data_IF_010913116176
#
_entry.id   IF_010913116176
#
_cell.length_a   1.000
_cell.length_b   1.000
_cell.length_c   1.000
_cell.angle_alpha   90.00
_cell.angle_beta   90.00
_cell.angle_gamma   90.00
#
_symmetry.space_group_name_H-M   'P 1'
#
loop_
_entity.id
_entity.type
_entity.pdbx_description
1 polymer ?
#
# COMPACT_ATOMS: atom_id res chain seq x y z
N UNK A 1 -1.46 4.81 -23.89
CA UNK A 1 -1.70 5.27 -25.49
C UNK A 1 -2.06 4.44 -26.21
N UNK A 2 -0.68 3.10 -26.71
CA UNK A 2 -1.44 2.33 -27.62
C UNK A 2 -2.33 1.55 -27.54
N UNK A 3 -2.99 0.99 -26.31
CA UNK A 3 -4.17 0.74 -26.06
C UNK A 3 -5.39 1.49 -26.55
N UNK A 4 -5.11 2.78 -25.93
CA UNK A 4 -6.70 3.57 -26.19
C UNK A 4 -6.55 4.21 -28.26
N UNK A 5 -5.36 3.86 -28.66
CA UNK A 5 -5.56 4.28 -30.03
C UNK A 5 -5.65 3.31 -30.81
N UNK A 6 -6.01 1.77 -30.26
CA UNK A 6 -6.65 0.80 -31.38
C UNK A 6 -8.34 1.09 -31.14
N UNK A 7 -8.83 2.06 -29.90
CA UNK A 7 -10.52 2.27 -30.16
C UNK A 7 -10.87 3.37 -30.22
N UNK A 8 -9.60 4.61 -30.36
CA UNK A 8 -9.96 5.92 -29.90
C UNK A 8 -9.41 6.79 -31.24
N UNK A 9 -9.62 7.78 -31.42
CA UNK A 9 -9.01 9.15 -31.92
C UNK A 9 -7.75 9.41 -31.41
N UNK A 10 -6.62 9.81 -32.23
CA UNK A 10 -5.19 10.28 -31.75
C UNK A 10 -5.39 10.89 -30.38
N UNK A 11 -6.12 12.32 -30.71
CA UNK A 11 -6.54 13.51 -29.42
C UNK A 11 -6.88 12.55 -28.52
N UNK A 12 -7.90 11.90 -27.99
CA UNK A 12 -8.81 11.27 -27.52
C UNK A 12 -7.78 10.10 -26.49
N UNK A 13 -7.26 9.34 -27.52
CA UNK A 13 -6.30 8.37 -26.58
C UNK A 13 -4.82 9.01 -26.13
N UNK A 14 -4.59 10.59 -26.73
CA UNK A 14 -3.29 11.46 -25.71
C UNK A 14 -4.31 11.85 -24.37
N UNK A 15 -5.39 12.17 -24.25
CA UNK A 15 -6.23 12.65 -23.08
C UNK A 15 -6.37 11.42 -22.16
N UNK A 16 -6.74 10.24 -22.57
CA UNK A 16 -6.71 8.91 -21.85
C UNK A 16 -5.25 8.97 -21.12
N UNK A 17 -3.94 9.04 -21.98
CA UNK A 17 -2.76 8.52 -21.44
C UNK A 17 -2.38 9.99 -20.47
N UNK A 18 -2.52 10.70 -20.76
CA UNK A 18 -2.35 12.09 -19.59
C UNK A 18 -3.18 11.89 -18.44
N UNK A 19 -4.58 11.76 -18.37
CA UNK A 19 -5.46 10.97 -17.13
C UNK A 19 -4.47 9.79 -16.24
N UNK A 20 -3.81 8.99 -17.24
CA UNK A 20 -3.31 7.96 -16.29
C UNK A 20 -2.27 8.38 -15.37
N UNK A 21 -0.81 8.93 -16.25
CA UNK A 21 0.20 9.79 -15.54
C UNK A 21 -0.62 11.03 -14.29
N UNK A 22 -1.41 11.79 -14.35
CA UNK A 22 -2.04 12.51 -13.22
C UNK A 22 -3.30 11.67 -12.28
N UNK A 23 -3.56 10.45 -12.31
CA UNK A 23 -4.00 10.03 -11.67
C UNK A 23 -3.59 9.78 -10.15
N UNK A 24 -4.36 10.05 -9.22
CA UNK A 24 -4.23 9.29 -8.04
C UNK A 24 -3.60 8.33 -7.39
N UNK A 25 -4.19 6.91 -8.01
CA UNK A 25 -4.18 6.04 -7.65
C UNK A 25 -2.56 5.45 -8.30
N UNK A 26 -2.29 5.81 -9.76
CA UNK A 26 -1.07 5.92 -10.38
C UNK A 26 0.38 6.75 -9.19
N UNK A 27 0.01 7.87 -9.49
CA UNK A 27 1.05 8.83 -8.45
C UNK A 27 1.39 7.98 -7.34
N UNK A 28 0.21 8.10 -5.92
CA UNK A 28 0.26 7.74 -5.51
C UNK A 28 0.81 6.44 -4.68
N UNK A 29 0.78 5.33 -5.26
CA UNK A 29 1.31 4.28 -5.15
C UNK A 29 2.68 4.81 -5.81
N UNK A 30 2.89 4.86 -6.90
CA UNK A 30 4.23 4.67 -7.31
C UNK A 30 5.01 5.79 -6.36
N UNK A 31 4.85 7.05 -5.19
CA UNK A 31 5.89 7.95 -4.48
C UNK A 31 6.07 7.48 -3.46
N UNK A 32 4.78 6.35 -3.09
CA UNK A 32 4.41 5.74 -1.86
C UNK A 32 5.52 4.80 -1.11
N UNK A 33 5.79 3.96 -1.89
CA UNK A 33 6.50 2.25 -1.74
C UNK A 33 7.49 2.00 -2.88
N UNK A 34 8.26 1.12 -2.59
CA UNK A 34 8.78 0.17 -3.33
C UNK A 34 8.01 -1.20 -3.16
N UNK A 35 7.24 -1.74 -4.29
CA UNK A 35 6.63 -2.35 -4.10
C UNK A 35 6.22 -3.30 -5.52
N UNK A 36 5.97 -4.82 -5.70
CA UNK A 36 5.87 -5.14 -6.86
C UNK A 36 5.05 -5.01 -7.91
N UNK A 37 3.81 -4.48 -7.24
CA UNK A 37 2.55 -4.18 -7.82
C UNK A 37 2.70 -2.80 -8.96
N UNK A 38 4.10 -2.03 -8.67
CA UNK A 38 4.36 -1.38 -9.75
C UNK A 38 4.42 -1.87 -11.13
N UNK A 39 5.05 -3.39 -11.58
CA UNK A 39 4.52 -3.89 -12.63
C UNK A 39 3.06 -3.86 -12.88
N UNK A 40 1.95 -4.28 -12.75
CA UNK A 40 0.59 -4.30 -12.75
C UNK A 40 0.48 -3.40 -13.81
N UNK A 41 0.78 -2.18 -13.69
CA UNK A 41 -0.46 -1.03 -16.08
C UNK A 41 0.76 -1.71 -16.70
N UNK A 42 1.94 -1.93 -16.40
CA UNK A 42 2.34 -2.54 -17.96
C UNK A 42 2.09 -3.92 -18.50
N UNK A 43 1.99 -4.95 -17.46
CA UNK A 43 1.27 -5.72 -17.74
C UNK A 43 -0.06 -6.46 -18.26
N UNK A 44 -0.80 -5.33 -16.85
CA UNK A 44 -2.16 -5.19 -17.33
C UNK A 44 -2.55 -5.23 -19.00
N UNK A 45 -2.56 -3.96 -18.79
CA UNK A 45 -2.36 -2.95 -20.06
C UNK A 45 -2.19 -3.72 -21.54
N UNK A 46 -0.40 -4.01 -21.14
CA UNK A 46 0.10 -5.10 -22.19
C UNK A 46 -0.94 -6.24 -22.65
N UNK A 47 -1.35 -7.12 -21.82
CA UNK A 47 -2.50 -8.17 -22.08
C UNK A 47 -3.90 -7.28 -22.80
N UNK A 48 -4.23 -6.39 -22.16
CA UNK A 48 -5.72 -5.75 -22.67
C UNK A 48 -5.13 -5.25 -24.58
N UNK A 49 -4.10 -4.76 -24.75
CA UNK A 49 -3.63 -4.55 -26.22
C UNK A 49 -3.40 -5.77 -27.01
N UNK A 50 -2.95 -6.55 -26.20
CA UNK A 50 -2.77 -7.90 -27.12
C UNK A 50 -3.72 -8.68 -27.12
N UNK A 51 -4.72 -8.83 -26.16
CA UNK A 51 -6.61 -9.05 -26.21
C UNK A 51 -6.84 -8.26 -28.02
N UNK A 52 -7.06 -7.11 -27.52
CA UNK A 52 -7.55 -6.23 -28.72
C UNK A 52 -7.04 -6.32 -30.28
N UNK A 53 -5.49 -6.93 -30.07
CA UNK A 53 -5.22 -7.08 -31.02
C UNK A 53 -5.05 -8.36 -31.60
N UNK A 54 -5.59 -8.93 -30.60
CA UNK A 54 -6.29 -10.78 -30.81
C UNK A 54 -4.77 -11.39 -31.14
N UNK A 55 -3.56 -10.98 -30.51
CA UNK A 55 -2.33 -11.44 -30.67
C UNK A 55 -2.02 -12.40 -29.39
N UNK A 56 -2.82 -13.71 -29.55
CA UNK A 56 -3.23 -14.75 -28.65
C UNK A 56 -1.75 -15.16 -27.72
N UNK A 57 -0.72 -15.29 -28.79
CA UNK A 57 0.35 -15.96 -27.88
C UNK A 57 0.73 -15.09 -26.89
N UNK A 58 1.08 -13.77 -27.16
CA UNK A 58 1.64 -12.09 -26.29
C UNK A 58 -0.18 -12.04 -25.47
N UNK A 59 -0.96 -12.51 -25.61
CA UNK A 59 -2.21 -12.11 -24.58
C UNK A 59 -1.89 -13.10 -23.26
N UNK A 60 -1.56 -14.54 -23.80
CA UNK A 60 -1.40 -15.89 -22.79
C UNK A 60 -0.40 -15.13 -21.77
N UNK A 61 1.25 -14.23 -22.33
CA UNK A 61 2.51 -14.03 -22.09
C UNK A 61 2.26 -13.11 -20.90
N UNK A 62 1.14 -12.36 -21.45
CA UNK A 62 0.65 -11.48 -20.42
C UNK A 62 0.15 -11.94 -19.72
N UNK A 63 -0.59 -12.58 -19.65
CA UNK A 63 -1.84 -13.44 -18.33
C UNK A 63 -0.79 -14.06 -17.71
N UNK A 64 0.44 -14.65 -17.65
CA UNK A 64 1.46 -15.49 -17.07
C UNK A 64 2.07 -14.05 -16.46
N UNK A 65 2.53 -13.38 -16.86
CA UNK A 65 3.08 -12.04 -16.03
C UNK A 65 2.71 -11.72 -15.46
N UNK A 66 1.21 -11.30 -15.58
CA UNK A 66 0.20 -10.56 -14.66
C UNK A 66 0.25 -11.51 -13.46
N UNK A 67 -0.07 -12.70 -13.33
CA UNK A 67 -0.79 -13.97 -12.55
C UNK A 67 1.49 -14.04 -11.23
N UNK A 68 2.03 -13.62 -12.15
CA UNK A 68 3.57 -13.60 -11.59
C UNK A 68 3.99 -12.25 -10.92
N UNK A 69 2.92 -11.55 -11.18
CA UNK A 69 3.30 -10.38 -9.66
C UNK A 69 3.18 -10.65 -8.44
N UNK A 70 1.99 -11.27 -8.16
CA UNK A 70 1.94 -11.48 -6.94
C UNK A 70 0.35 -12.54 -6.59
N UNK A 71 0.09 -13.12 -5.29
CA UNK A 71 -0.88 -13.99 -5.58
C UNK A 71 -1.79 -13.70 -5.72
N UNK A 72 -2.83 -12.40 -5.46
CA UNK A 72 -3.41 -12.27 -5.33
C UNK A 72 -4.57 -11.15 -6.91
N UNK A 73 -3.06 -10.98 -7.68
CA UNK A 73 -3.62 -10.10 -9.03
C UNK A 73 -4.17 -10.91 -10.29
N UNK A 74 -4.54 -12.55 -9.90
CA UNK A 74 -5.52 -12.63 -10.56
C UNK A 74 -6.78 -12.48 -10.57
N UNK A 75 -7.17 -11.74 -9.66
CA UNK A 75 -8.88 -10.78 -9.54
C UNK A 75 -8.80 -9.76 -10.75
N UNK A 76 -7.72 -9.18 -11.18
CA UNK A 76 -7.91 -8.49 -12.19
C UNK A 76 -8.15 -9.13 -13.43
N UNK A 77 -7.62 -10.17 -13.72
CA UNK A 77 -7.79 -10.71 -14.56
C UNK A 77 -9.46 -11.84 -14.64
N UNK A 78 -9.52 -12.21 -13.69
CA UNK A 78 -11.24 -12.76 -13.52
C UNK A 78 -12.02 -11.36 -13.72
N UNK A 79 -11.95 -10.11 -13.96
CA UNK A 79 -12.60 -9.53 -14.30
C UNK A 79 -12.38 -9.34 -15.82
N UNK A 80 -11.57 -9.13 -15.91
CA UNK A 80 -11.49 -9.22 -17.83
C UNK A 80 -11.81 -10.22 -18.08
N UNK A 81 -12.16 -11.25 -17.67
CA UNK A 81 -12.45 -12.79 -18.10
C UNK A 81 -14.40 -12.52 -17.99
N UNK A 82 -14.70 -12.31 -16.98
CA UNK A 82 -16.17 -11.80 -16.93
C UNK A 82 -16.81 -11.10 -17.64
N UNK A 83 -15.97 -9.52 -18.27
CA UNK A 83 -16.42 -8.51 -19.45
C UNK A 83 -16.07 -9.72 -20.95
N UNK A 84 -15.69 -10.37 -20.76
CA UNK A 84 -15.08 -11.17 -21.89
C UNK A 84 -16.72 -11.92 -22.09
N UNK A 85 -17.26 -12.94 -20.80
CA UNK A 85 -18.32 -13.80 -21.04
C UNK A 85 -19.74 -12.42 -21.49
N UNK A 86 -19.57 -11.67 -20.56
CA UNK A 86 -20.95 -11.03 -20.58
C UNK A 86 -21.34 -10.13 -21.40
N UNK A 87 -19.87 -9.82 -22.06
CA UNK A 87 -20.44 -9.39 -23.32
C UNK A 87 -20.32 -10.49 -25.10
N UNK A 88 -20.33 -11.22 -24.77
CA UNK A 88 -19.92 -12.62 -25.42
C UNK A 88 -19.03 -12.23 -26.55
N UNK A 89 -17.55 -11.53 -26.13
CA UNK A 89 -16.30 -10.94 -26.59
C UNK A 89 -15.96 -12.38 -26.53
N UNK A 90 -15.60 -13.40 -27.40
CA UNK A 90 -14.38 -14.50 -27.13
C UNK A 90 -14.84 -15.41 -25.54
N UNK A 91 -16.20 -15.84 -25.67
CA UNK A 91 -16.57 -16.13 -24.04
C UNK A 91 -15.64 -17.56 -23.90
N UNK A 92 -15.01 -18.37 -24.94
CA UNK A 92 -14.31 -19.29 -24.48
C UNK A 92 -12.59 -19.38 -23.88
N UNK A 93 -11.89 -17.53 -24.48
CA UNK A 93 -11.30 -17.08 -23.87
C UNK A 93 -11.86 -16.56 -22.23
N UNK A 94 -12.86 -15.52 -22.16
CA UNK A 94 -13.46 -14.80 -20.96
C UNK A 94 -13.46 -16.77 -20.16
N UNK A 95 -13.82 -17.34 -20.18
CA UNK A 95 -14.14 -18.82 -19.33
C UNK A 95 -12.79 -19.46 -19.08
N UNK A 96 -11.56 -19.36 -20.05
CA UNK A 96 -10.55 -19.62 -19.80
C UNK A 96 -9.61 -18.86 -18.78
N UNK A 97 -10.13 -17.95 -18.94
CA UNK A 97 -9.20 -16.26 -18.08
C UNK A 97 -10.03 -16.57 -16.57
N UNK A 98 -11.27 -16.97 -16.79
CA UNK A 98 -11.70 -16.82 -15.29
C UNK A 98 -11.30 -17.84 -14.28
N UNK A 99 -11.15 -19.42 -15.40
CA UNK A 99 -11.41 -20.72 -14.68
C UNK A 99 -9.42 -20.37 -14.14
N UNK A 100 -8.32 -20.12 -14.87
CA UNK A 100 -6.90 -20.26 -14.66
C UNK A 100 -6.23 -19.21 -13.12
N UNK A 101 -7.26 -18.03 -13.55
CA UNK A 101 -7.54 -16.91 -12.49
C UNK A 101 -7.41 -17.28 -11.16
N UNK A 102 -8.79 -18.07 -10.48
CA UNK A 102 -9.57 -18.56 -9.61
C UNK A 102 -8.92 -19.92 -9.35
N UNK A 103 -8.58 -20.28 -10.15
CA UNK A 103 -7.49 -21.58 -9.86
C UNK A 103 -5.78 -21.14 -9.27
N UNK A 104 -5.53 -20.46 -9.84
CA UNK A 104 -4.16 -19.43 -9.46
C UNK A 104 -4.19 -19.09 -8.10
N UNK A 105 -5.28 -18.30 -7.92
CA UNK A 105 -5.36 -17.43 -6.71
C UNK A 105 -5.31 -18.80 -5.35
N UNK A 106 -6.70 -19.44 -5.72
CA UNK A 106 -6.77 -20.70 -4.72
C UNK A 106 -5.35 -21.74 -4.45
N UNK A 107 -4.58 -22.18 -5.51
CA UNK A 107 -3.97 -23.16 -5.57
C UNK A 107 -2.37 -22.50 -4.90
N UNK A 108 -2.02 -21.05 -5.07
CA UNK A 108 -1.17 -20.34 -4.34
C UNK A 108 -1.13 -20.39 -2.63
N UNK A 109 -2.78 -19.64 -2.85
CA UNK A 109 -2.70 -19.49 -1.28
C UNK A 109 -3.51 -20.93 -0.53
N UNK A 110 -3.42 -21.81 -0.89
CA UNK A 110 -4.24 -23.00 -0.02
C UNK A 110 -2.92 -24.14 -0.06
N UNK A 111 -2.26 -24.17 -1.26
CA UNK A 111 -1.02 -25.14 -1.25
C UNK A 111 0.03 -24.97 -1.02
N UNK A 112 0.50 -23.56 -2.04
CA UNK A 112 1.91 -22.83 -2.27
C UNK A 112 2.08 -22.20 -0.77
N UNK A 113 1.46 -21.43 0.08
CA UNK A 113 2.13 -20.63 0.69
C UNK A 113 1.94 -21.36 2.15
N UNK A 114 1.26 -22.35 2.68
CA UNK A 114 1.50 -22.79 3.82
C UNK A 114 2.74 -23.52 3.77
N UNK A 115 3.57 -23.91 2.90
CA UNK A 115 4.60 -24.58 2.78
C UNK A 115 5.57 -23.99 3.28
N UNK A 116 5.72 -22.49 2.86
CA UNK A 116 6.86 -21.31 3.30
C UNK A 116 6.86 -20.89 4.48
N UNK A 117 5.33 -20.55 5.13
CA UNK A 117 4.76 -20.22 6.37
C UNK A 117 3.51 -20.73 6.60
N UNK A 118 3.09 -21.33 8.00
CA UNK A 118 1.71 -21.09 8.02
C UNK A 118 1.13 -20.19 8.63
N UNK A 119 1.83 -19.13 9.01
CA UNK A 119 1.46 -17.59 9.08
C UNK A 119 1.12 -16.66 8.18
N UNK A 120 1.92 -16.35 6.94
CA UNK A 120 1.68 -15.30 6.60
C UNK A 120 0.53 -14.83 5.59
N UNK A 121 0.01 -15.97 4.62
CA UNK A 121 -1.44 -16.01 4.07
C UNK A 121 -2.25 -16.08 5.72
N UNK A 122 -2.85 -16.79 6.10
CA UNK A 122 -3.51 -16.81 7.68
C UNK A 122 -3.96 -15.22 8.59
N UNK A 123 -2.54 -15.10 8.89
CA UNK A 123 -2.47 -13.28 9.45
C UNK A 123 -2.82 -12.41 8.65
N UNK A 124 -2.77 -12.30 7.14
CA UNK A 124 -3.28 -11.67 6.29
C UNK A 124 -5.07 -11.53 6.58
N UNK A 125 -5.67 -12.83 6.04
CA UNK A 125 -6.63 -13.20 5.66
C UNK A 125 -7.46 -12.82 7.29
N UNK A 126 -7.05 -13.34 8.49
CA UNK A 126 -7.64 -13.13 9.58
C UNK A 126 -7.63 -11.31 10.22
N UNK A 127 -6.19 -10.73 9.62
CA UNK A 127 -6.33 -9.36 10.37
C UNK A 127 -7.31 -8.58 9.24
N UNK A 128 -8.02 -9.20 8.20
CA UNK A 128 -7.90 -8.38 7.16
C UNK A 128 -9.95 -8.77 6.68
N UNK A 129 -10.25 -10.12 7.33
CA UNK A 129 -11.36 -10.93 6.68
C UNK A 129 -12.01 -11.13 7.98
N UNK A 130 -11.49 -10.76 9.51
CA UNK A 130 -11.98 -11.44 10.76
C UNK A 130 -13.20 -11.08 10.94
N UNK A 131 -13.67 -10.47 10.40
CA UNK A 131 -15.68 -10.43 10.23
C UNK A 131 -16.37 -11.19 9.53
N UNK A 132 -15.74 -12.26 8.62
CA UNK A 132 -16.42 -13.29 8.12
C UNK A 132 -15.63 -14.87 8.73
N UNK A 133 -15.04 -14.92 9.30
CA UNK A 133 -14.64 -16.14 10.42
C UNK A 133 -14.29 -15.92 11.64
N UNK A 134 -14.66 -16.68 12.76
CA UNK A 134 -14.42 -17.06 14.03
C UNK A 134 -13.29 -17.89 14.54
N UNK A 135 -12.21 -17.64 13.17
CA UNK A 135 -10.95 -18.28 13.70
C UNK A 135 -9.67 -17.76 13.42
N UNK A 136 -8.94 -17.92 14.07
CA UNK A 136 -7.11 -16.92 14.33
C UNK A 136 -6.59 -17.18 12.95
N UNK A 137 -6.58 -18.33 12.22
CA UNK A 137 -6.45 -18.74 10.70
C UNK A 137 -7.18 -19.46 9.91
N UNK A 138 -7.74 -18.37 9.59
CA UNK A 138 -8.91 -18.72 8.35
C UNK A 138 -8.70 -19.10 6.59
N UNK A 139 -8.51 -20.00 6.40
CA UNK A 139 -8.24 -20.59 4.92
C UNK A 139 -9.12 -19.53 3.84
N UNK A 140 -8.87 -19.33 2.36
CA UNK A 140 -9.39 -18.75 1.13
C UNK A 140 -11.19 -19.36 1.46
N UNK A 141 -11.15 -20.33 1.30
CA UNK A 141 -12.64 -20.52 1.17
C UNK A 141 -13.87 -20.87 2.27
N UNK A 142 -12.60 -20.56 3.49
CA UNK A 142 -13.93 -19.76 4.94
C UNK A 142 -14.05 -18.71 5.13
N UNK A 143 -13.29 -17.87 4.67
CA UNK A 143 -13.74 -16.28 3.96
C UNK A 143 -14.90 -16.45 3.44
N UNK A 144 -14.68 -17.03 2.26
CA UNK A 144 -15.90 -16.71 1.19
C UNK A 144 -17.28 -17.58 1.89
N UNK A 145 -16.85 -18.73 2.19
CA UNK A 145 -18.25 -18.85 3.15
C UNK A 145 -19.28 -18.07 4.32
N UNK A 146 -17.95 -17.99 5.03
CA UNK A 146 -18.43 -16.40 6.03
C UNK A 146 -19.03 -15.15 5.20
N UNK A 147 -18.71 -14.87 3.74
CA UNK A 147 -18.79 -14.02 3.18
C UNK A 147 -20.40 -14.51 2.63
N UNK A 148 -20.68 -15.90 2.56
CA UNK A 148 -22.01 -15.93 1.69
C UNK A 148 -23.40 -16.15 3.08
N UNK A 149 -21.98 -16.59 3.86
CA UNK A 149 -23.58 -17.04 5.20
C UNK A 149 -23.66 -15.70 6.02
N UNK A 150 -23.14 -14.26 5.48
CA UNK A 150 -23.33 -13.31 6.75
C UNK A 150 -23.66 -12.14 5.12
N UNK A 151 -24.86 -11.96 4.89
CA UNK A 151 -25.26 -11.10 3.44
C UNK A 151 -25.01 -9.79 3.85
N UNK A 152 -25.34 -9.73 4.92
CA UNK A 152 -25.67 -8.47 5.76
C UNK A 152 -24.53 -7.70 6.00
N UNK A 153 -23.56 -8.97 6.88
CA UNK A 153 -21.95 -7.73 7.16
C UNK A 153 -21.34 -7.75 6.16
N UNK A 154 -21.99 -8.60 5.13
CA UNK A 154 -20.98 -7.74 4.07
C UNK A 154 -21.22 -7.19 2.90
N UNK A 155 -22.87 -6.88 3.07
CA UNK A 155 -23.16 -5.82 2.48
C UNK A 155 -22.74 -4.24 3.57
N UNK A 156 -22.89 -4.57 4.55
CA UNK A 156 -22.18 -3.40 5.69
C UNK A 156 -20.95 -2.76 5.16
N UNK A 157 -19.69 -4.08 4.67
CA UNK A 157 -18.30 -4.09 4.51
C UNK A 157 -18.51 -3.37 2.70
N UNK A 158 -19.24 -3.71 2.17
CA UNK A 158 -19.07 -3.11 1.04
C UNK A 158 -19.14 -1.90 0.95
N UNK A 159 -20.48 -1.27 1.33
CA UNK A 159 -21.39 -0.13 1.33
C UNK A 159 -21.18 1.43 2.45
N UNK A 160 -20.64 0.38 3.51
CA UNK A 160 -20.39 1.69 4.72
C UNK A 160 -18.80 1.91 5.13
N UNK A 161 -18.32 2.50 5.59
CA UNK A 161 -18.57 4.09 5.69
C UNK A 161 -18.80 4.36 4.49
N UNK A 162 -20.01 5.21 3.85
CA UNK A 162 -20.58 5.66 2.98
C UNK A 162 -19.41 6.57 1.82
N UNK A 163 -19.40 7.50 2.30
CA UNK A 163 -17.88 8.74 2.20
C UNK A 163 -16.83 7.86 1.98
N UNK A 164 -16.31 7.06 2.71
CA UNK A 164 -14.96 6.93 2.72
C UNK A 164 -14.88 6.00 1.05
N UNK A 165 -15.79 4.79 0.93
CA UNK A 165 -16.14 4.42 -0.29
C UNK A 165 -16.18 5.13 -1.83
N UNK A 166 -16.87 6.08 -1.26
CA UNK A 166 -17.35 7.60 -2.61
C UNK A 166 -16.14 8.13 -2.73
N UNK A 167 -14.85 8.38 -1.76
CA UNK A 167 -14.06 9.15 -1.99
C UNK A 167 -13.07 8.71 -2.50
N UNK A 168 -13.02 7.45 -2.46
CA UNK A 168 -12.30 6.12 -3.10
C UNK A 168 -12.04 5.71 -4.36
N UNK A 169 -13.45 5.95 -4.54
CA UNK A 169 -14.18 5.84 -6.11
C UNK A 169 -13.50 7.19 -6.93
N UNK A 170 -13.89 8.26 -6.51
CA UNK A 170 -13.68 9.77 -6.85
C UNK A 170 -12.45 9.85 -7.19
N UNK A 171 -11.20 9.24 -6.12
CA UNK A 171 -10.15 9.32 -6.56
C UNK A 171 -9.53 8.93 -7.57
N UNK A 172 -9.87 7.67 -8.17
CA UNK A 172 -10.16 7.26 -9.16
C UNK A 172 -10.54 7.40 -10.79
N UNK A 173 -11.58 7.86 -10.61
CA UNK A 173 -12.56 8.94 -11.54
C UNK A 173 -12.34 10.37 -11.77
N UNK A 174 -11.66 10.68 -10.74
CA UNK A 174 -11.29 11.98 -11.09
C UNK A 174 -10.20 12.60 -12.65
N UNK A 175 -9.62 11.92 -12.55
CA UNK A 175 -8.38 11.98 -13.97
C UNK A 175 -8.81 11.69 -14.74
N UNK A 176 -10.16 10.84 -14.78
CA UNK A 176 -10.66 10.48 -16.24
C UNK A 176 -11.96 11.56 -15.89
N UNK A 177 -12.44 12.63 -15.47
CA UNK A 177 -13.45 12.89 -15.52
C UNK A 177 -14.85 12.39 -15.67
N UNK A 178 -14.81 11.67 -14.49
CA UNK A 178 -15.74 10.72 -13.91
C UNK A 178 -16.13 9.56 -15.07
N UNK A 179 -15.94 9.75 -16.31
CA UNK A 179 -16.21 8.57 -17.23
C UNK A 179 -16.39 7.40 -16.62
N UNK A 180 -15.68 6.50 -16.29
CA UNK A 180 -16.00 5.06 -15.41
C UNK A 180 -17.02 5.03 -14.35
N UNK A 181 -17.86 6.08 -14.08
CA UNK A 181 -18.63 6.13 -13.00
C UNK A 181 -19.54 5.42 -14.04
N UNK A 182 -19.69 6.23 -15.25
CA UNK A 182 -21.20 5.90 -16.21
C UNK A 182 -20.59 4.56 -17.19
N UNK A 183 -19.21 4.09 -16.55
CA UNK A 183 -19.01 2.94 -17.73
C UNK A 183 -19.59 1.54 -17.15
N UNK A 184 -19.98 1.01 -17.66
CA UNK A 184 -20.21 -0.38 -17.29
C UNK A 184 -19.41 -1.49 -17.76
N UNK A 185 -18.07 -1.27 -18.41
CA UNK A 185 -17.14 -2.09 -18.58
C UNK A 185 -16.04 -2.30 -17.66
N UNK A 186 -15.95 -0.19 -16.94
CA UNK A 186 -15.10 -0.03 -16.08
C UNK A 186 -15.25 -1.02 -14.42
N UNK A 187 -16.92 -0.74 -14.20
CA UNK A 187 -17.88 -1.66 -13.23
C UNK A 187 -17.07 -3.09 -13.56
N UNK A 188 -17.68 -3.64 -14.55
CA UNK A 188 -18.00 -5.30 -14.63
C UNK A 188 -15.96 -5.55 -14.06
N UNK A 189 -14.86 -4.88 -15.14
CA UNK A 189 -13.77 -5.29 -15.12
C UNK A 189 -12.99 -4.93 -13.73
N UNK A 190 -13.65 -3.74 -13.24
CA UNK A 190 -12.87 -3.72 -11.46
C UNK A 190 -13.37 -3.90 -10.53
N UNK A 191 -14.39 -4.49 -11.05
CA UNK A 191 -15.88 -5.05 -9.40
C UNK A 191 -15.15 -6.01 -8.77
N UNK A 192 -13.91 -6.72 -9.28
CA UNK A 192 -13.69 -7.65 -8.25
C UNK A 192 -12.85 -7.68 -7.60
N UNK A 193 -11.80 -6.28 -8.02
CA UNK A 193 -10.89 -5.84 -7.27
C UNK A 193 -11.31 -4.82 -6.10
N UNK A 194 -12.57 -4.25 -6.86
CA UNK A 194 -13.22 -3.29 -5.97
C UNK A 194 -13.81 -4.01 -4.58
N UNK A 195 -14.76 -5.39 -4.70
CA UNK A 195 -15.01 -6.15 -3.95
C UNK A 195 -14.13 -6.81 -2.62
N UNK A 196 -13.25 -6.62 -3.04
CA UNK A 196 -11.97 -7.26 -2.74
C UNK A 196 -11.61 -6.14 -1.60
N UNK A 197 -11.22 -4.98 -1.86
CA UNK A 197 -10.77 -3.73 -1.33
C UNK A 197 -11.88 -3.62 -0.41
N UNK A 198 -13.82 -3.23 -1.24
CA UNK A 198 -13.94 -2.70 0.25
C UNK A 198 -14.76 -4.29 1.20
N UNK A 199 -14.39 -5.03 0.63
CA UNK A 199 -14.96 -6.28 1.96
C UNK A 199 -13.76 -6.22 2.88
N UNK A 200 -12.73 -6.10 2.86
CA UNK A 200 -11.46 -5.72 4.04
C UNK A 200 -11.68 -4.94 4.77
N UNK A 201 -11.26 -5.24 6.14
CA UNK A 201 -11.08 -4.15 7.49
C UNK A 201 -9.86 -3.51 7.34
N UNK A 202 -9.45 -2.83 8.42
CA UNK A 202 -8.68 -2.03 8.53
C UNK A 202 -8.77 -0.91 7.85
N UNK A 203 -8.05 0.60 8.61
CA UNK A 203 -8.28 1.66 8.20
C UNK A 203 -7.27 2.21 6.85
N UNK A 204 -6.54 1.50 6.32
CA UNK A 204 -5.80 1.27 5.37
C UNK A 204 -6.52 0.51 3.86
N UNK A 205 -6.96 0.04 3.94
CA UNK A 205 -7.86 -1.03 2.53
C UNK A 205 -8.37 0.34 1.84
N UNK A 206 -8.92 1.72 2.25
CA UNK A 206 -9.50 2.31 1.24
C UNK A 206 -8.86 3.51 1.13
N UNK A 207 -7.19 3.67 1.32
CA UNK A 207 -6.61 4.62 0.98
C UNK A 207 -6.21 4.60 -0.28
N UNK A 208 -6.54 5.49 -1.20
CA UNK A 208 -6.81 5.60 -2.91
C UNK A 208 -5.05 5.57 -3.81
N UNK A 209 -4.19 6.26 -2.56
CA UNK A 209 -2.75 6.38 -2.64
C UNK A 209 -1.63 5.64 -2.24
N UNK A 210 -2.52 4.14 -1.60
CA UNK A 210 -1.49 2.59 -1.49
C UNK A 210 -1.69 2.01 -2.27
N UNK A 211 -0.54 0.84 -2.59
CA UNK A 211 -0.44 -0.19 -3.74
C UNK A 211 -1.17 -0.97 -4.08
N UNK A 212 -2.56 -0.85 -3.19
CA UNK A 212 -3.61 -1.91 -3.62
C UNK A 212 -4.81 -1.50 -4.31
N UNK A 213 -4.37 0.24 -4.74
CA UNK A 213 -5.32 1.18 -5.35
C UNK A 213 -5.32 0.89 -7.26
N UNK A 214 -3.57 -0.34 -7.14
CA UNK A 214 -3.30 0.19 -8.56
C UNK A 214 -4.30 -1.09 -9.44
N UNK A 215 -4.31 -1.84 -8.27
CA UNK A 215 -5.39 -3.39 -9.14
C UNK A 215 -6.49 -3.05 -9.97
N UNK A 216 -7.03 -1.62 -9.66
CA UNK A 216 -8.23 -1.31 -10.20
C UNK A 216 -8.39 -0.71 -11.52
N UNK A 217 -6.95 0.13 -11.58
CA UNK A 217 -6.81 1.07 -12.50
C UNK A 217 -6.96 0.87 -14.15
N UNK A 218 -6.27 -0.66 -14.10
CA UNK A 218 -6.63 -1.40 -15.28
C UNK A 218 -7.86 -1.31 -15.70
N UNK A 219 -9.17 -1.75 -14.93
CA UNK A 219 -10.36 -1.69 -15.43
C UNK A 219 -11.21 -0.14 -15.80
N UNK A 220 -10.62 0.46 -14.78
CA UNK A 220 -11.34 2.17 -15.05
C UNK A 220 -10.81 2.68 -16.42
N UNK A 221 -9.41 2.54 -16.47
CA UNK A 221 -8.99 2.85 -17.93
C UNK A 221 -9.10 2.29 -18.92
N UNK A 222 -9.72 0.86 -19.00
CA UNK A 222 -9.76 0.47 -20.51
C UNK A 222 -11.19 0.46 -20.12
N UNK A 223 -11.87 0.88 -19.22
CA UNK A 223 -13.60 1.03 -18.86
C UNK A 223 -13.73 2.26 -19.69
N UNK A 224 -13.09 3.09 -19.73
CA UNK A 224 -13.06 4.00 -20.04
C UNK A 224 -12.70 4.63 -21.52
N UNK A 225 -12.20 4.06 -21.82
CA UNK A 225 -11.79 3.81 -23.69
C UNK A 225 -12.93 3.10 -24.19
N UNK A 226 -13.54 2.04 -23.82
CA UNK A 226 -14.85 1.08 -23.86
C UNK A 226 -16.12 2.26 -23.92
N UNK A 227 -15.79 2.99 -23.02
CA UNK A 227 -17.23 3.97 -23.34
C UNK A 227 -16.62 4.84 -24.01
N UNK A 228 -16.02 5.66 -24.18
CA UNK A 228 -15.39 6.64 -25.13
C UNK A 228 -15.36 6.27 -26.53
N UNK A 229 -15.44 4.93 -27.34
CA UNK A 229 -15.40 4.31 -28.31
C UNK A 229 -16.96 4.85 -28.76
N UNK A 230 -17.80 4.25 -27.91
CA UNK A 230 -19.35 4.35 -28.01
C UNK A 230 -19.65 6.09 -27.75
N UNK A 231 -19.39 6.77 -27.15
CA UNK A 231 -19.70 8.45 -27.30
C UNK A 231 -18.93 9.25 -27.63
N UNK A 232 -18.26 9.07 -29.11
CA UNK A 232 -17.30 10.19 -29.43
C UNK A 232 -17.79 11.71 -29.39
N UNK A 233 -18.87 11.98 -29.55
CA UNK A 233 -19.85 13.11 -29.48
C UNK A 233 -19.61 14.02 -28.29
N UNK A 234 -19.44 12.96 -27.20
CA UNK A 234 -19.45 13.93 -25.90
C UNK A 234 -18.06 14.49 -26.01
N UNK A 235 -17.17 14.29 -26.73
CA UNK A 235 -15.62 14.69 -26.70
C UNK A 235 -15.40 16.19 -27.22
N UNK A 236 -16.85 17.05 -26.48
CA UNK A 236 -16.76 18.59 -27.16
C UNK A 236 -15.82 19.49 -26.38
N UNK A 237 -15.26 20.82 -26.95
CA UNK A 237 -14.62 21.97 -26.49
C UNK A 237 -14.63 21.90 -24.66
N UNK A 238 -16.10 21.83 -24.46
CA UNK A 238 -16.26 22.19 -23.01
C UNK A 238 -16.54 21.02 -22.25
N UNK A 239 -16.36 19.95 -22.71
CA UNK A 239 -16.10 18.73 -22.16
C UNK A 239 -14.55 18.26 -22.13
N UNK A 240 -13.50 18.59 -22.64
CA UNK A 240 -12.14 19.02 -22.80
C UNK A 240 -12.20 19.97 -22.04
N UNK A 241 -12.37 21.19 -21.52
CA UNK A 241 -11.99 22.13 -20.54
C UNK A 241 -12.26 21.45 -19.26
N UNK A 242 -13.55 20.74 -19.25
CA UNK A 242 -14.10 20.35 -17.86
C UNK A 242 -12.79 18.95 -17.55
N UNK A 243 -12.59 18.26 -18.32
CA UNK A 243 -11.99 17.20 -18.08
C UNK A 243 -10.30 17.78 -17.54
N UNK A 244 -10.19 18.76 -18.26
CA UNK A 244 -8.12 19.61 -17.64
C UNK A 244 -8.69 20.00 -16.11
N UNK A 245 -9.56 20.63 -16.07
CA UNK A 245 -9.92 20.86 -14.71
C UNK A 245 -9.78 19.88 -13.92
N UNK A 246 -10.36 18.51 -14.00
CA UNK A 246 -10.24 17.33 -13.07
C UNK A 246 -8.94 16.88 -13.42
N UNK A 247 -7.96 16.69 -14.11
CA UNK A 247 -6.76 16.33 -14.39
C UNK A 247 -6.13 17.33 -13.41
N UNK A 248 -6.10 18.48 -13.54
CA UNK A 248 -5.67 19.74 -12.52
C UNK A 248 -5.74 19.42 -10.88
N UNK A 249 -7.12 19.55 -11.08
CA UNK A 249 -7.82 18.83 -9.28
C UNK A 249 -6.66 17.37 -8.98
N UNK A 250 -7.05 16.61 -9.84
CA UNK A 250 -6.21 14.98 -9.46
C UNK A 250 -4.83 15.09 -8.88
N UNK A 251 -3.95 16.37 -9.61
CA UNK A 251 -2.53 16.89 -9.42
C UNK A 251 -2.70 17.61 -7.85
N UNK A 252 -3.93 18.06 -8.03
CA UNK A 252 -3.67 19.24 -6.72
C UNK A 252 -3.99 18.56 -5.74
N UNK A 253 -4.94 17.43 -5.41
CA UNK A 253 -4.94 16.43 -4.42
C UNK A 253 -4.32 15.26 -4.31
N UNK A 254 -3.14 14.79 -4.76
CA UNK A 254 -2.24 14.18 -5.15
C UNK A 254 -1.12 15.23 -4.39
N UNK A 255 -1.00 15.63 -4.84
CA UNK A 255 0.12 16.68 -4.34
C UNK A 255 0.09 17.43 -2.86
N UNK A 256 -0.83 17.95 -2.90
CA UNK A 256 -1.47 18.26 -1.51
C UNK A 256 -1.45 17.61 -0.38
N UNK A 257 -2.12 16.17 -0.51
CA UNK A 257 -2.22 14.86 0.24
C UNK A 257 -0.96 14.38 0.84
N UNK A 258 -0.11 14.71 -0.22
CA UNK A 258 1.96 14.51 0.12
C UNK A 258 1.72 12.82 0.78
N UNK A 259 1.42 11.78 0.16
CA UNK A 259 1.80 10.73 0.34
C UNK A 259 2.76 10.04 0.93
N UNK A 260 2.86 9.42 1.91
CA UNK A 260 4.33 9.06 2.37
C UNK A 260 5.31 10.27 2.45
N UNK A 261 4.84 11.24 2.56
CA UNK A 261 5.87 12.48 2.71
C UNK A 261 6.90 12.35 1.66
N UNK A 262 6.41 12.30 0.39
CA UNK A 262 7.26 11.94 -0.70
C UNK A 262 7.51 13.54 -1.32
N UNK A 263 7.02 14.52 -1.19
CA UNK A 263 6.76 15.48 -1.03
C UNK A 263 7.55 16.73 -0.45
N UNK A 264 8.05 16.33 1.06
CA UNK A 264 8.39 17.22 1.87
C UNK A 264 9.57 18.00 1.77
N UNK A 265 10.23 17.53 0.42
CA UNK A 265 11.56 18.69 0.39
C UNK A 265 10.94 19.58 -0.57
N UNK A 266 9.76 19.94 -1.12
CA UNK A 266 8.91 20.75 -1.98
C UNK A 266 8.01 21.89 -1.08
N UNK A 267 7.72 20.87 -0.16
CA UNK A 267 5.75 21.41 0.52
C UNK A 267 6.06 20.81 2.11
N UNK A 268 5.44 21.67 2.58
CA UNK A 268 4.85 21.14 4.43
C UNK A 268 4.23 19.87 4.22
N UNK A 269 4.53 18.81 5.36
CA UNK A 269 4.14 17.81 5.42
C UNK A 269 2.92 18.34 5.94
N UNK A 270 2.66 19.14 6.37
CA UNK A 270 1.51 19.69 7.22
C UNK A 270 1.54 21.53 7.28
N UNK A 271 0.17 21.92 7.12
CA UNK A 271 0.31 23.59 7.43
C UNK A 271 -0.51 23.92 8.85
N UNK A 272 -1.55 22.84 9.18
CA UNK A 272 -1.88 23.14 10.14
C UNK A 272 -1.85 22.00 11.71
N UNK A 273 -0.90 21.36 12.73
CA UNK A 273 -0.04 22.37 12.51
C UNK A 273 1.26 22.67 11.56
N UNK A 274 2.41 23.52 11.65
CA UNK A 274 2.95 23.39 10.47
C UNK A 274 4.42 22.30 10.89
N UNK A 275 4.80 21.53 9.87
CA UNK A 275 5.25 20.59 10.04
C UNK A 275 5.98 20.62 8.42
N UNK A 276 7.47 21.21 8.55
CA UNK A 276 8.03 21.14 7.70
C UNK A 276 9.26 20.84 7.86
N UNK A 277 10.51 19.80 7.26
CA UNK A 277 12.00 19.32 7.79
C UNK A 277 12.71 19.70 6.77
N UNK A 278 13.05 20.58 6.28
CA UNK A 278 14.28 21.30 5.37
C UNK A 278 15.11 20.25 4.78
N UNK A 279 15.29 19.98 3.81
CA UNK A 279 16.43 18.74 2.97
C UNK A 279 17.69 18.77 4.03
N UNK A 280 18.39 19.79 3.85
CA UNK A 280 19.81 19.69 4.96
C UNK A 280 19.26 19.54 6.13
N UNK A 281 18.46 19.49 6.67
CA UNK A 281 18.27 18.64 8.19
C UNK A 281 18.10 17.49 8.21
N UNK A 282 17.51 16.97 7.24
CA UNK A 282 17.38 16.01 7.04
C UNK A 282 18.12 15.16 6.49
N UNK A 283 18.77 15.40 5.77
CA UNK A 283 20.13 15.12 5.33
C UNK A 283 21.53 15.01 6.64
N UNK A 284 21.81 15.92 7.28
CA UNK A 284 22.18 16.05 8.84
C UNK A 284 21.63 15.10 9.66
N UNK A 285 20.30 15.03 9.76
CA UNK A 285 19.92 13.57 11.00
C UNK A 285 20.58 12.17 10.17
N UNK A 286 20.34 12.04 8.93
CA UNK A 286 20.75 11.04 8.05
C UNK A 286 22.29 10.55 8.67
N UNK A 287 23.00 11.83 8.67
CA UNK A 287 24.32 11.36 9.19
C UNK A 287 24.40 10.78 10.87
N UNK A 288 23.85 11.16 11.42
CA UNK A 288 23.61 10.83 12.71
C UNK A 288 22.70 9.33 13.17
N UNK A 289 21.82 8.75 11.83
CA UNK A 289 21.55 8.16 11.90
C UNK A 289 22.58 7.10 11.64
N UNK A 290 23.37 7.06 10.57
CA UNK A 290 24.36 6.05 9.70
C UNK A 290 25.57 5.77 11.24
N UNK A 291 25.81 6.83 11.71
CA UNK A 291 26.58 6.92 12.74
C UNK A 291 26.38 6.07 14.02
N UNK A 292 24.91 5.97 14.60
CA UNK A 292 24.56 4.78 15.33
C UNK A 292 24.84 3.57 14.42
N UNK A 293 23.98 3.40 13.12
CA UNK A 293 23.52 2.34 12.77
C UNK A 293 25.27 1.19 12.46
N UNK A 294 26.27 2.13 12.00
CA UNK A 294 27.59 1.60 11.87
C UNK A 294 27.89 0.88 13.08
N UNK A 295 27.79 0.89 14.32
CA UNK A 295 28.06 0.27 15.74
C UNK A 295 27.75 -0.70 15.65
N UNK A 296 26.38 -0.79 15.01
CA UNK A 296 25.69 -1.86 15.44
C UNK A 296 26.30 -3.57 14.54
N UNK A 297 26.62 -4.00 15.07
CA UNK A 297 26.71 -5.86 14.48
C UNK A 297 25.47 -6.22 13.84
N UNK A 298 26.30 -6.78 12.68
CA UNK A 298 25.32 -7.74 11.54
C UNK A 298 24.82 -8.68 12.32
N UNK A 299 25.56 -9.45 12.80
CA UNK A 299 25.01 -10.53 13.10
C UNK A 299 23.40 -10.70 14.41
N UNK A 300 23.50 -9.45 15.18
CA UNK A 300 22.34 -9.12 16.00
C UNK A 300 20.75 -8.92 15.86
N UNK A 301 20.17 -9.21 16.93
CA UNK A 301 19.16 -8.87 16.89
C UNK A 301 18.61 -7.69 17.02
N UNK A 302 17.93 -6.75 16.24
CA UNK A 302 17.85 -5.17 16.69
C UNK A 302 16.15 -5.37 16.04
N UNK A 303 15.71 -4.21 17.20
CA UNK A 303 14.36 -3.34 17.37
C UNK A 303 14.25 -2.11 17.01
N UNK A 304 13.74 -1.92 16.00
CA UNK A 304 13.53 -0.10 15.57
C UNK A 304 12.48 0.30 15.31
N UNK A 305 12.20 1.77 14.92
CA UNK A 305 11.26 2.64 14.82
C UNK A 305 11.55 2.25 13.23
N UNK A 306 10.21 2.93 12.54
CA UNK A 306 9.68 2.12 11.39
C UNK A 306 10.85 2.68 9.68
N UNK A 307 11.40 3.60 10.33
CA UNK A 307 11.88 4.10 8.79
C UNK A 307 13.35 3.90 8.64
N UNK A 308 13.71 2.94 10.39
CA UNK A 308 14.91 2.43 10.18
C UNK A 308 15.32 1.34 10.21
N UNK A 309 14.24 0.87 9.72
CA UNK A 309 13.85 -0.99 9.50
C UNK A 309 14.89 -1.05 8.08
N UNK A 310 14.51 -0.58 7.26
CA UNK A 310 15.29 -1.04 5.98
C UNK A 310 16.85 -0.66 5.27
N UNK A 311 17.04 -0.12 6.38
CA UNK A 311 18.44 0.30 6.97
C UNK A 311 19.52 -1.05 7.70
N UNK A 312 18.54 -1.47 8.32
CA UNK A 312 18.83 -2.29 9.22
C UNK A 312 18.52 -3.88 8.62
N UNK A 313 17.89 -3.86 7.40
CA UNK A 313 17.17 -5.07 6.77
C UNK A 313 17.94 -6.58 6.50
N UNK A 314 19.43 -6.04 6.43
CA UNK A 314 20.74 -7.42 6.23
C UNK A 314 20.61 -8.51 7.86
N UNK A 315 20.18 -7.48 8.60
CA UNK A 315 20.16 -8.72 10.12
C UNK A 315 19.09 -10.17 10.07
N UNK A 316 19.02 -10.87 10.20
CA UNK A 316 18.25 -12.17 10.44
C UNK A 316 16.90 -11.66 11.12
N UNK A 317 16.98 -11.21 12.79
CA UNK A 317 16.11 -10.79 13.42
C UNK A 317 15.98 -9.68 13.45
N UNK A 318 14.86 -8.44 12.70
CA UNK A 318 14.57 -7.31 12.53
C UNK A 318 13.09 -7.01 13.30
N UNK A 319 12.57 -6.67 14.46
CA UNK A 319 11.63 -6.25 14.32
C UNK A 319 11.06 -4.79 14.27
N UNK A 320 9.57 -4.22 14.59
CA UNK A 320 9.06 -2.44 14.75
C UNK A 320 9.15 -2.47 16.30
N UNK A 321 10.00 -1.49 16.84
CA UNK A 321 9.73 -1.14 18.24
C UNK A 321 8.41 -0.60 18.50
N UNK A 322 7.61 -1.44 19.51
CA UNK A 322 8.32 -1.66 20.96
C UNK A 322 8.50 -2.89 20.91
N UNK A 323 8.11 -4.02 19.79
CA UNK A 323 8.46 -5.04 20.41
C UNK A 323 9.93 -5.47 20.01
N UNK A 324 10.28 -6.35 21.75
CA UNK A 324 11.42 -6.85 22.19
C UNK A 324 11.48 -7.99 22.10
N UNK A 325 10.69 -9.20 21.46
CA UNK A 325 10.81 -10.58 21.89
C UNK A 325 9.81 -10.70 20.27
N UNK A 326 10.51 -12.65 20.49
CA UNK A 326 10.01 -12.99 19.12
C UNK A 326 10.01 -14.79 19.33
N UNK A 327 9.13 -15.25 18.67
CA UNK A 327 9.30 -16.56 18.36
C UNK A 327 10.06 -16.85 17.50
N UNK A 328 11.30 -17.87 17.97
CA UNK A 328 12.28 -18.12 16.95
C UNK A 328 11.17 -19.40 16.12
N UNK A 329 12.24 -19.79 15.63
CA UNK A 329 11.76 -21.21 14.44
C UNK A 329 11.41 -22.53 15.33
N UNK A 330 12.21 -22.64 17.03
CA UNK A 330 11.33 -23.57 17.65
C UNK A 330 10.29 -23.10 18.10
N UNK A 331 9.67 -21.88 18.23
CA UNK A 331 8.76 -21.65 18.97
C UNK A 331 8.99 -21.22 20.22
N UNK A 332 10.14 -20.91 21.01
CA UNK A 332 10.93 -20.54 21.98
C UNK A 332 10.93 -18.77 22.15
N UNK A 333 10.64 -18.16 22.87
CA UNK A 333 10.66 -17.15 23.22
C UNK A 333 12.57 -16.72 22.69
N UNK A 334 12.67 -15.31 22.02
CA UNK A 334 14.40 -15.26 22.35
C UNK A 334 13.79 -13.35 22.20
N UNK A 335 14.26 -13.16 23.39
CA UNK A 335 14.86 -11.40 23.36
C UNK A 335 15.54 -11.01 22.47
N UNK A 336 15.73 -9.98 21.92
CA UNK A 336 15.74 -8.95 20.98
C UNK A 336 17.21 -7.82 21.69
N UNK A 337 18.51 -7.91 20.78
CA UNK A 337 19.67 -7.51 21.46
C UNK A 337 19.88 -5.81 22.12
N UNK A 338 19.55 -5.29 20.57
CA UNK A 338 19.29 -4.23 20.17
C UNK A 338 18.17 -3.49 20.03
N UNK A 339 18.13 -2.64 20.52
CA UNK A 339 16.70 -1.37 20.51
C UNK A 339 17.47 -0.27 19.96
N UNK A 340 16.92 0.66 18.92
CA UNK A 340 17.23 1.65 18.17
C UNK A 340 16.30 2.48 17.60
N UNK A 341 16.26 3.50 18.31
CA UNK A 341 14.87 4.39 18.34
C UNK A 341 15.43 6.09 17.85
N UNK A 342 14.51 6.00 16.39
CA UNK A 342 14.45 7.82 15.74
C UNK A 342 13.92 8.51 16.85
N UNK A 343 13.43 8.66 17.79
CA UNK A 343 12.71 9.66 18.67
C UNK A 343 12.57 11.03 18.41
N UNK A 344 13.77 12.30 17.61
CA UNK A 344 13.58 12.97 16.97
C UNK A 344 12.40 13.22 15.74
N UNK A 345 12.16 12.31 14.59
CA UNK A 345 11.62 12.20 13.81
C UNK A 345 10.12 12.03 14.55
N UNK A 346 9.90 10.70 15.38
CA UNK A 346 8.69 11.03 15.85
C UNK A 346 8.24 12.03 16.77
N UNK A 347 9.06 13.06 17.40
CA UNK A 347 8.62 14.43 18.17
C UNK A 347 8.32 14.91 17.12
N UNK A 348 9.16 15.38 16.30
CA UNK A 348 8.83 16.41 15.06
C UNK A 348 7.60 16.34 14.48
N UNK A 349 7.23 14.98 14.12
CA UNK A 349 6.00 14.70 13.71
C UNK A 349 4.65 14.60 14.37
N UNK A 350 5.12 14.11 15.34
CA UNK A 350 3.73 14.15 16.55
C UNK A 350 3.20 15.30 16.62
N UNK A 351 3.33 16.50 16.12
CA UNK A 351 2.20 17.61 16.18
C UNK A 351 1.27 17.80 15.41
N UNK A 352 1.81 17.35 13.87
CA UNK A 352 0.80 17.08 13.14
C UNK A 352 -0.19 15.80 12.41
N UNK A 353 0.66 14.53 13.19
CA UNK A 353 0.31 13.03 12.76
C UNK A 353 -0.22 12.31 14.22
N UNK A 354 -1.09 11.89 13.72
CA UNK A 354 -1.62 11.24 14.97
C UNK A 354 -0.54 9.83 15.17
N UNK A 355 -0.69 8.90 14.07
CA UNK A 355 0.28 8.03 13.90
C UNK A 355 1.72 8.13 14.64
N UNK A 356 2.40 9.04 14.42
CA UNK A 356 4.10 9.67 14.99
C UNK A 356 3.32 9.77 16.17
N UNK A 357 2.95 10.08 16.83
CA UNK A 357 2.14 10.93 18.46
C UNK A 357 1.98 9.01 19.08
N UNK A 358 1.24 8.52 18.82
CA UNK A 358 0.76 6.92 18.86
C UNK A 358 2.01 6.19 18.90
N UNK A 359 2.77 6.53 18.02
CA UNK A 359 3.76 5.72 18.09
C UNK A 359 5.12 5.85 18.91
N UNK A 360 5.20 7.06 19.28
CA UNK A 360 5.95 8.04 20.09
C UNK A 360 5.26 7.89 21.92
N UNK A 361 4.17 7.64 22.50
CA UNK A 361 3.20 7.40 22.99
C UNK A 361 3.60 6.05 23.86
N UNK A 362 3.67 5.00 22.30
CA UNK A 362 3.54 3.77 22.85
C UNK A 362 4.94 3.07 23.29
N UNK A 363 6.20 4.00 22.01
CA UNK A 363 7.46 3.38 21.95
C UNK A 363 8.33 3.92 23.21
N UNK A 364 8.17 5.72 24.11
CA UNK A 364 8.62 6.07 24.88
C UNK A 364 8.97 5.67 26.65
N UNK A 365 7.57 5.27 27.07
CA UNK A 365 7.29 4.51 28.44
C UNK A 365 8.34 3.13 28.59
N UNK A 366 8.17 2.14 27.27
CA UNK A 366 8.58 1.23 27.23
C UNK A 366 10.18 1.23 27.37
N UNK A 367 10.72 2.20 26.48
CA UNK A 367 12.17 2.55 26.70
C UNK A 367 12.86 2.63 27.92
N UNK A 368 11.82 3.80 28.35
CA UNK A 368 12.10 4.62 30.00
C UNK A 368 12.67 3.11 30.85
N UNK A 369 11.37 2.18 30.83
CA UNK A 369 11.38 1.26 31.42
C UNK A 369 12.69 0.13 31.74
N UNK A 370 12.54 0.09 30.85
CA UNK A 370 13.94 -0.99 30.07
C UNK A 370 15.17 -0.51 30.62
N UNK A 371 15.45 1.43 30.23
CA UNK A 371 16.74 1.38 31.18
C UNK A 371 16.19 1.64 32.79
N UNK A 372 15.36 1.91 33.29
CA UNK A 372 15.38 2.12 34.32
C UNK A 372 15.79 0.48 35.22
N UNK A 373 14.61 -0.36 34.95
CA UNK A 373 14.88 -1.56 35.29
C UNK A 373 16.58 -2.62 35.06
N UNK A 374 17.39 -1.48 34.09
CA UNK A 374 18.82 -2.29 33.56
C UNK A 374 18.60 -3.44 32.50
N UNK A 375 17.57 -3.41 32.05
CA UNK A 375 17.68 -4.41 31.04
C UNK A 375 18.43 -3.88 29.39
N UNK A 376 18.21 -2.56 29.91
CA UNK A 376 18.83 -2.43 28.07
C UNK A 376 19.62 -1.33 28.71
N UNK A 377 20.91 -1.12 28.71
CA UNK A 377 21.93 0.31 28.91
C UNK A 377 21.86 1.11 27.35
N UNK A 378 21.80 2.12 27.91
CA UNK A 378 21.64 3.33 26.76
C UNK A 378 23.44 3.12 26.34
N UNK A 379 23.75 3.16 25.13
CA UNK A 379 24.92 3.44 24.30
C UNK A 379 25.64 4.17 23.41
N UNK A 380 24.50 4.79 22.96
CA UNK A 380 24.61 6.10 22.24
C UNK A 380 23.29 7.09 21.62
N UNK A 381 23.27 8.28 22.00
CA UNK A 381 22.56 8.78 21.68
C UNK A 381 23.38 9.97 20.60
N UNK A 382 22.26 10.38 19.31
CA UNK A 382 22.77 11.17 18.45
C UNK A 382 21.54 11.74 17.91
N UNK A 383 21.40 13.04 18.14
CA UNK A 383 20.45 13.89 17.31
C UNK A 383 18.87 13.52 17.62
N UNK A 384 18.49 12.78 18.27
CA UNK A 384 17.39 12.20 19.06
C UNK A 384 17.43 11.00 18.21
N UNK A 385 18.30 10.02 18.00
CA UNK A 385 18.74 8.79 17.58
C UNK A 385 19.17 8.23 18.96
N UNK A 386 18.32 7.34 19.10
CA UNK A 386 19.12 6.57 20.44
C UNK A 386 19.25 5.27 20.30
N UNK A 387 20.66 4.11 21.25
CA UNK A 387 20.96 3.19 20.99
C UNK A 387 20.84 2.51 22.05
N UNK A 388 19.94 1.45 22.32
CA UNK A 388 20.31 0.59 23.89
C UNK A 388 20.44 -1.02 23.61
N UNK A 389 21.21 -1.61 24.26
CA UNK A 389 21.59 -2.91 24.30
C UNK A 389 21.34 -3.90 25.71
N UNK A 390 20.67 -4.66 25.18
CA UNK A 390 20.38 -5.54 25.97
C UNK A 390 21.47 -6.08 27.32
N UNK A 391 21.42 -6.02 28.22
CA UNK A 391 22.17 -6.52 29.55
C UNK A 391 23.75 -5.67 29.74
N UNK A 392 23.57 -4.80 29.17
CA UNK A 392 24.73 -3.56 28.99
C UNK A 392 24.83 -2.98 30.36
N UNK A 393 25.31 -2.54 30.46
CA UNK A 393 25.38 -1.21 31.55
C UNK A 393 25.20 0.07 30.69
N UNK A 394 24.34 0.91 31.07
CA UNK A 394 24.42 2.39 30.62
C UNK A 394 25.64 3.18 30.41
N UNK A 395 26.03 3.75 29.52
CA UNK A 395 27.02 4.40 29.02
C UNK A 395 26.71 5.86 30.28
N UNK A 396 27.26 6.47 30.93
CA UNK A 396 26.89 7.79 31.90
C UNK A 396 26.88 8.75 31.21
N UNK A 397 28.11 9.27 30.23
CA UNK A 397 27.85 10.68 28.93
C UNK A 397 26.14 10.40 28.68
N UNK A 398 26.18 8.96 28.00
CA UNK A 398 24.60 8.65 27.07
C UNK A 398 23.42 9.03 27.72
N UNK A 399 23.96 8.42 28.99
CA UNK A 399 22.43 8.21 29.72
C UNK A 399 22.02 9.53 30.23
N UNK A 400 23.29 10.84 30.55
CA UNK A 400 22.93 12.57 30.50
C UNK A 400 22.52 12.69 29.11
N UNK A 401 22.93 12.45 27.88
CA UNK A 401 22.19 12.96 26.64
C UNK A 401 21.26 12.61 26.84
N UNK A 402 20.15 11.24 27.07
CA UNK A 402 19.14 10.62 26.98
C UNK A 402 17.78 11.52 28.08
N UNK A 403 18.75 11.54 29.38
CA UNK A 403 18.44 12.76 30.15
C UNK A 403 17.63 13.77 29.37
N UNK A 404 18.65 14.67 28.93
CA UNK A 404 18.37 15.73 28.35
C UNK A 404 16.97 16.11 27.17
N UNK A 405 17.32 14.75 26.40
CA UNK A 405 16.21 14.13 25.29
C UNK A 405 14.44 14.09 25.95
N UNK A 406 14.90 13.30 26.97
CA UNK A 406 13.45 13.00 27.43
C UNK A 406 12.64 13.98 27.82
N UNK A 407 12.75 15.32 28.51
CA UNK A 407 13.00 16.42 29.07
C UNK A 407 12.05 17.29 27.76
N UNK A 408 13.04 16.97 26.68
CA UNK A 408 12.40 17.77 25.47
C UNK A 408 11.23 16.86 24.70
N UNK A 409 11.37 15.30 24.93
CA UNK A 409 9.64 14.75 24.03
C UNK A 409 9.23 14.92 25.31
N UNK A 410 8.89 15.05 26.42
CA UNK A 410 8.06 15.20 26.89
C UNK A 410 7.35 16.94 27.53
N UNK A 411 7.84 17.91 26.85
CA UNK A 411 7.78 19.27 27.15
C UNK A 411 6.96 19.37 26.06
N UNK A 412 6.60 18.77 25.19
CA UNK A 412 4.99 19.29 24.15
C UNK A 412 4.17 17.63 24.16
#
# INVERSE_FOLDING_TARGET
FALARQRLSPQLSVWITGSYYSAIPVIGSTVANFYEHCQIPLFAFGTLLALEKKKWIWFWIGVALVLGVRQEIGIILFGVGVYLLINRRHPWVGLALCLISFSYVAFVTNVIQPQFSPDVSRLYLANRFRQFVDTDEPTTLQVLWGMITNPIRLAEYLFLPIDRRINYLAGHWVALAFVPALSGAAWIIAGFPLFVIFAQAGQTALTVWLRYAVTVVPGMFYGAILWWERHPQFFTPKFRRWWKVCIGLSLIFMLSANPNRAFSFIIPDSVRPLVYVPLPRQWEHAAHINNVIRTVPKAVSVSTTTYLIPHLSTRRIIVRLPVLEIYNEQKQIVQIDYAIADLWNLKEYSRAFKDSRAELFRTLPVMEKLINENQYGVQQVEDGVVMMVRGQPSNPAMLAEWQKLLVYLKSA
#
